data_IF_562583794964
#
_entry.id   IF_562583794964
#
_cell.length_a   1.000
_cell.length_b   1.000
_cell.length_c   1.000
_cell.angle_alpha   90.00
_cell.angle_beta   90.00
_cell.angle_gamma   90.00
#
_symmetry.space_group_name_H-M   'P 1'
#
loop_
_entity.id
_entity.type
_entity.pdbx_description
1 polymer ?
#
# COMPACT_ATOMS: atom_id res chain seq x y z
N UNK A 1 1.17 -25.89 18.83
CA UNK A 1 0.08 -25.09 18.91
C UNK A 1 0.48 -24.47 17.40
N UNK A 2 -0.05 -24.27 16.27
CA UNK A 2 0.18 -23.85 14.87
C UNK A 2 0.96 -21.89 15.17
N UNK A 3 1.96 -21.67 15.39
CA UNK A 3 2.04 -20.18 15.32
C UNK A 3 1.31 -19.41 14.53
N UNK A 4 0.46 -18.31 14.94
CA UNK A 4 -0.41 -17.50 14.74
C UNK A 4 0.63 -16.44 13.54
N UNK A 5 0.18 -16.87 12.11
CA UNK A 5 0.87 -14.93 10.80
C UNK A 5 -0.18 -15.07 10.49
N UNK A 6 0.03 -13.84 10.27
CA UNK A 6 -0.83 -12.71 9.40
C UNK A 6 -0.25 -12.09 8.52
N UNK A 7 -0.87 -11.88 6.96
CA UNK A 7 -0.24 -11.11 6.18
C UNK A 7 -1.31 -9.68 6.16
N UNK A 8 -0.74 -8.50 5.97
CA UNK A 8 -1.39 -7.03 5.79
C UNK A 8 -0.97 -7.07 3.98
N UNK A 9 -1.84 -7.04 3.19
CA UNK A 9 -1.74 -6.38 1.81
C UNK A 9 -2.50 -5.13 1.66
N UNK A 10 -1.58 -4.16 1.25
CA UNK A 10 -2.41 -2.91 1.56
C UNK A 10 -2.00 -2.06 0.01
N UNK A 11 -2.78 -1.75 -0.96
CA UNK A 11 -2.70 -1.17 -2.05
C UNK A 11 -1.95 0.18 -1.63
N UNK A 12 -0.91 0.34 -2.92
CA UNK A 12 -0.01 1.55 -2.54
C UNK A 12 -0.25 2.91 -3.08
N UNK A 13 -0.86 3.75 -2.51
CA UNK A 13 -1.42 5.44 -3.21
C UNK A 13 -2.80 5.00 -3.52
N UNK A 14 -3.49 4.39 -3.09
CA UNK A 14 -4.98 3.41 -3.12
C UNK A 14 -5.56 4.03 -4.37
N UNK A 15 -6.36 5.51 -3.85
CA UNK A 15 -7.20 6.16 -4.82
C UNK A 15 -6.17 7.14 -6.07
N UNK A 16 -5.40 7.62 -5.75
CA UNK A 16 -4.18 7.55 -7.16
C UNK A 16 -4.03 6.53 -7.86
N UNK A 17 -3.30 5.49 -7.78
CA UNK A 17 -3.29 4.35 -8.33
C UNK A 17 -4.61 3.59 -9.15
N UNK A 18 -5.56 3.83 -8.58
CA UNK A 18 -7.07 3.53 -9.20
C UNK A 18 -7.18 4.75 -10.16
N UNK A 19 -7.01 5.95 -10.19
CA UNK A 19 -6.55 6.72 -11.27
C UNK A 19 -5.99 6.81 -12.50
N UNK A 20 -4.89 6.60 -12.23
CA UNK A 20 -3.38 6.01 -13.03
C UNK A 20 -3.98 4.65 -13.55
N UNK A 21 -4.84 3.89 -13.11
CA UNK A 21 -5.35 2.70 -14.23
C UNK A 21 -6.09 3.09 -15.42
N UNK A 22 -6.44 4.22 -15.00
CA UNK A 22 -7.84 4.84 -16.45
C UNK A 22 -6.56 5.97 -17.04
N UNK A 23 -6.33 6.62 -16.17
CA UNK A 23 -5.35 7.62 -17.10
C UNK A 23 -3.47 7.43 -17.19
N UNK A 24 -3.09 6.65 -17.83
CA UNK A 24 -1.45 6.54 -17.80
C UNK A 24 -0.70 7.49 -17.77
N UNK A 25 -1.15 8.94 -18.44
CA UNK A 25 -0.46 9.83 -18.33
C UNK A 25 -0.48 10.85 -17.04
N UNK A 26 -0.81 10.21 -16.22
CA UNK A 26 -0.63 10.69 -14.54
C UNK A 26 0.31 10.12 -13.89
N UNK A 27 1.24 9.13 -14.63
CA UNK A 27 2.43 7.82 -14.04
C UNK A 27 3.51 8.90 -14.05
N UNK A 28 4.22 8.93 -13.03
CA UNK A 28 5.13 10.56 -12.94
C UNK A 28 5.04 11.81 -12.07
N UNK A 29 3.67 11.95 -12.68
CA UNK A 29 2.76 13.19 -12.12
C UNK A 29 2.79 13.30 -10.25
N UNK A 30 2.93 14.54 -9.75
CA UNK A 30 2.83 14.58 -8.51
C UNK A 30 0.79 14.70 -8.32
N UNK A 31 0.07 14.06 -7.97
CA UNK A 31 -1.23 13.42 -7.98
C UNK A 31 -1.92 13.72 -6.57
N UNK A 32 -2.93 14.33 -6.01
CA UNK A 32 -3.67 14.17 -5.21
C UNK A 32 -5.46 14.37 -5.25
N UNK A 33 -5.59 13.03 -4.83
CA UNK A 33 -7.19 12.95 -5.05
C UNK A 33 -7.56 13.76 -3.62
N UNK A 34 -8.69 14.42 -3.80
CA UNK A 34 -9.38 15.50 -2.54
C UNK A 34 -10.45 14.63 -2.29
N UNK A 35 -11.20 15.06 -1.17
CA UNK A 35 -12.41 14.63 0.48
C UNK A 35 -13.56 14.63 -1.02
N UNK A 36 -14.52 14.57 -0.28
CA UNK A 36 -15.97 14.89 -1.22
C UNK A 36 -16.34 15.91 -1.43
N UNK A 37 -15.89 16.78 -0.51
CA UNK A 37 -15.92 18.48 -0.78
C UNK A 37 -14.93 19.11 -1.41
N UNK A 38 -13.82 18.45 -1.80
CA UNK A 38 -12.51 19.35 -2.31
C UNK A 38 -12.35 19.81 -1.73
N UNK A 39 -12.41 19.25 -0.31
CA UNK A 39 -11.28 20.38 0.30
C UNK A 39 -10.47 20.33 1.27
N UNK A 40 -9.52 18.63 1.00
CA UNK A 40 -8.48 18.26 1.76
C UNK A 40 -7.81 17.00 0.52
N UNK A 41 -6.62 16.79 0.74
CA UNK A 41 -6.12 15.60 0.10
C UNK A 41 -6.36 14.75 1.04
N UNK A 42 -7.22 13.22 0.48
CA UNK A 42 -6.93 12.18 1.12
C UNK A 42 -6.33 11.33 0.34
N UNK A 43 -5.57 11.64 -0.81
CA UNK A 43 -4.48 10.36 -0.93
C UNK A 43 -3.45 11.51 -2.53
N UNK A 44 -2.08 10.46 -2.03
CA UNK A 44 -1.13 11.43 -2.94
C UNK A 44 -0.38 10.25 -3.34
N UNK A 45 0.06 10.98 -4.83
CA UNK A 45 1.16 9.83 -5.16
C UNK A 45 2.31 10.17 -4.74
N UNK A 46 3.34 9.35 -4.69
CA UNK A 46 4.82 9.53 -4.14
C UNK A 46 5.59 11.21 -4.76
N UNK A 47 5.16 11.02 -6.00
CA UNK A 47 5.92 12.68 -6.49
C UNK A 47 5.26 13.71 -5.15
N UNK A 48 3.92 13.65 -5.08
CA UNK A 48 2.94 14.54 -4.42
C UNK A 48 3.70 14.79 -2.66
N UNK A 49 3.48 13.73 -2.25
CA UNK A 49 4.32 13.44 -1.10
C UNK A 49 6.23 13.87 -0.63
N UNK A 50 7.17 14.00 -2.09
CA UNK A 50 8.20 14.76 -2.01
C UNK A 50 7.97 16.09 -2.11
N UNK A 51 6.84 16.44 -3.14
CA UNK A 51 6.58 18.27 -2.74
C UNK A 51 6.05 18.57 -1.11
N UNK A 52 5.84 17.82 -0.52
CA UNK A 52 5.67 18.21 1.11
C UNK A 52 4.56 18.37 1.36
N UNK A 53 3.62 17.62 0.35
CA UNK A 53 2.07 17.20 0.91
C UNK A 53 1.45 16.50 2.11
N UNK A 54 1.35 17.07 2.97
CA UNK A 54 1.10 16.32 3.96
C UNK A 54 -0.51 15.73 3.98
N UNK A 55 -1.15 14.35 4.51
CA UNK A 55 -2.47 14.04 4.57
C UNK A 55 -3.06 14.52 5.24
N UNK A 56 -4.48 15.18 4.72
CA UNK A 56 -4.99 16.26 4.99
C UNK A 56 -5.28 17.25 4.37
N UNK A 57 -3.92 17.69 4.08
CA UNK A 57 -3.75 18.94 3.77
C UNK A 57 -4.86 19.87 2.91
N UNK A 58 -5.52 20.61 3.91
CA UNK A 58 -5.97 21.99 2.71
C UNK A 58 -5.93 22.35 1.60
N UNK A 59 -6.92 21.69 0.76
CA UNK A 59 -6.38 22.23 -0.89
C UNK A 59 -6.33 24.04 -1.22
N UNK A 60 -7.05 24.50 -0.50
CA UNK A 60 -6.75 25.93 -0.73
C UNK A 60 -5.54 26.50 -0.27
N UNK A 61 -4.54 25.89 0.93
CA UNK A 61 -2.78 26.04 0.92
C UNK A 61 -2.31 25.28 0.35
N UNK A 62 -2.40 24.39 -0.70
CA UNK A 62 -1.59 24.03 -1.80
C UNK A 62 -2.26 23.98 -2.95
N UNK A 63 -3.09 24.09 -3.58
CA UNK A 63 -3.70 24.94 -4.64
C UNK A 63 -2.52 25.41 -5.91
N UNK A 64 -1.96 26.13 -5.55
CA UNK A 64 -0.92 27.15 -5.74
C UNK A 64 0.35 26.21 -6.41
N UNK A 65 0.64 24.77 -6.46
CA UNK A 65 1.50 24.14 -6.61
C UNK A 65 0.67 23.51 -8.21
N UNK A 66 -0.42 23.85 -8.12
CA UNK A 66 -0.42 23.45 -9.70
C UNK A 66 0.26 24.45 -11.04
N UNK A 67 0.15 25.04 -10.74
CA UNK A 67 0.74 26.30 -11.41
C UNK A 67 2.52 25.91 -11.24
N UNK A 68 3.02 26.05 -10.06
CA UNK A 68 4.14 26.18 -10.20
C UNK A 68 4.96 24.67 -10.09
N UNK A 69 4.33 23.48 -9.78
CA UNK A 69 5.04 22.55 -9.75
C UNK A 69 4.13 21.08 -10.69
N UNK A 70 3.21 21.64 -11.42
CA UNK A 70 2.02 20.68 -11.89
C UNK A 70 1.33 19.69 -11.00
N UNK A 71 0.97 20.42 -9.98
CA UNK A 71 0.36 19.15 -9.38
C UNK A 71 -1.24 18.75 -9.76
N UNK A 72 -1.13 18.07 -9.75
CA UNK A 72 -2.81 16.83 -10.52
C UNK A 72 -3.78 17.04 -9.30
N UNK A 73 -4.73 17.74 -9.41
CA UNK A 73 -6.25 17.37 -8.07
C UNK A 73 -6.93 16.98 -8.58
N UNK A 74 -7.55 15.70 -8.29
CA UNK A 74 -9.06 14.84 -8.60
C UNK A 74 -9.58 14.86 -7.54
N UNK A 75 -10.98 15.65 -7.75
CA UNK A 75 -11.74 14.95 -7.08
C UNK A 75 -12.39 13.31 -6.64
N UNK A 76 -12.69 12.71 -5.41
CA UNK A 76 -13.15 11.22 -5.21
C UNK A 76 -13.77 10.93 -6.42
N UNK A 77 -13.48 9.69 -6.51
CA UNK A 77 -13.89 8.73 -7.22
C UNK A 77 -14.75 7.70 -6.78
N UNK A 78 -15.55 7.60 -5.50
CA UNK A 78 -15.53 6.96 -4.57
C UNK A 78 -15.85 5.37 -5.20
N UNK A 79 -16.93 5.26 -6.04
CA UNK A 79 -17.48 4.51 -7.42
C UNK A 79 -16.68 2.99 -7.60
N UNK A 80 -15.70 3.84 -8.89
CA UNK A 80 -14.52 3.86 -8.96
C UNK A 80 -13.18 2.90 -8.18
N UNK A 81 -13.29 3.23 -6.96
CA UNK A 81 -12.22 2.91 -5.91
C UNK A 81 -12.68 1.81 -5.56
N UNK A 82 -13.96 1.69 -5.39
CA UNK A 82 -14.80 0.26 -4.72
C UNK A 82 -14.69 -0.90 -5.58
N UNK A 83 -15.04 -0.60 -6.80
CA UNK A 83 -14.76 -1.78 -7.87
C UNK A 83 -13.57 -2.23 -8.09
N UNK A 84 -12.43 -1.33 -7.75
CA UNK A 84 -10.90 -1.77 -8.11
C UNK A 84 -10.51 -2.71 -6.83
N UNK A 85 -11.30 -2.42 -5.53
CA UNK A 85 -11.10 -2.57 -4.54
C UNK A 85 -11.31 -3.74 -4.07
N UNK A 86 -12.54 -4.03 -4.66
CA UNK A 86 -13.02 -5.42 -4.81
C UNK A 86 -12.62 -6.77 -5.55
N UNK A 87 -12.30 -5.78 -6.43
CA UNK A 87 -11.45 -7.04 -7.46
C UNK A 87 -9.98 -7.00 -6.99
N UNK A 88 -9.04 -6.61 -5.89
CA UNK A 88 -8.09 -6.49 -5.65
C UNK A 88 -8.28 -7.62 -4.34
N UNK A 89 -9.39 -7.15 -3.74
CA UNK A 89 -9.80 -7.99 -2.48
C UNK A 89 -10.56 -9.66 -2.54
N UNK A 90 -10.61 -9.61 -4.05
CA UNK A 90 -10.84 -10.88 -4.90
C UNK A 90 -9.62 -11.74 -4.78
N UNK A 91 -8.96 -11.44 -5.21
CA UNK A 91 -7.46 -11.67 -5.78
C UNK A 91 -6.48 -11.94 -4.35
N UNK A 92 -6.44 -11.34 -3.56
CA UNK A 92 -5.79 -11.23 -2.07
C UNK A 92 -6.37 -12.51 -1.09
N UNK A 93 -7.72 -12.97 -1.42
CA UNK A 93 -8.10 -14.19 -0.44
C UNK A 93 -7.43 -14.83 -0.96
N UNK A 94 -6.94 -15.41 -2.22
CA UNK A 94 -6.29 -16.33 -2.27
C UNK A 94 -4.43 -16.65 -1.82
N UNK A 95 -4.62 -15.93 -0.85
CA UNK A 95 -2.90 -15.71 -0.13
C UNK A 95 -3.02 -16.62 0.70
N UNK A 96 -3.91 -16.49 1.45
CA UNK A 96 -4.13 -17.52 2.72
C UNK A 96 -6.02 -18.10 2.71
N UNK A 97 -6.05 -18.88 4.29
CA UNK A 97 -6.98 -19.17 4.92
C UNK A 97 -8.23 -18.63 5.01
N UNK A 98 -8.01 -17.13 5.19
CA UNK A 98 -9.24 -16.21 5.75
C UNK A 98 -9.20 -15.08 5.42
N UNK A 99 -9.80 -14.61 5.44
CA UNK A 99 -9.27 -12.74 4.86
C UNK A 99 -10.77 -11.98 5.96
N UNK A 100 -10.11 -11.10 6.21
CA UNK A 100 -10.65 -9.79 7.46
C UNK A 100 -10.49 -8.17 6.34
N UNK A 101 -11.36 -8.13 5.24
CA UNK A 101 -11.04 -6.25 4.51
C UNK A 101 -11.42 -5.72 5.73
N UNK A 102 -9.93 -5.02 6.24
CA UNK A 102 -9.88 -3.81 6.75
C UNK A 102 -10.32 -2.59 6.54
N UNK A 103 -9.98 -2.17 5.09
CA UNK A 103 -10.42 -1.09 4.87
C UNK A 103 -10.49 -0.87 3.33
N UNK A 104 -11.30 0.31 2.47
CA UNK A 104 -10.88 -0.13 0.79
C UNK A 104 -9.72 -0.92 0.28
N UNK A 105 -8.57 -0.41 1.09
CA UNK A 105 -7.12 -0.66 0.45
C UNK A 105 -6.44 -1.56 1.66
N UNK A 106 -6.99 -2.22 2.37
CA UNK A 106 -5.68 -2.90 3.49
C UNK A 106 -6.91 -4.15 3.95
N UNK A 107 -6.15 -5.16 3.19
CA UNK A 107 -6.55 -6.63 4.08
C UNK A 107 -6.22 -7.60 4.82
N UNK A 108 -6.41 -7.89 6.09
CA UNK A 108 -5.60 -8.90 6.56
C UNK A 108 -6.27 -10.46 5.91
N UNK A 109 -4.96 -11.37 5.77
CA UNK A 109 -5.05 -12.43 5.48
C UNK A 109 -4.28 -13.57 6.89
N UNK A 110 -5.09 -14.53 7.11
CA UNK A 110 -4.69 -15.51 8.10
C UNK A 110 -3.71 -16.08 7.29
N UNK A 111 -2.28 -16.44 7.37
CA UNK A 111 -1.69 -17.36 7.16
C UNK A 111 -1.04 -18.58 7.61
N UNK A 112 -2.26 -18.64 9.28
CA UNK A 112 -1.67 -19.79 9.52
C UNK A 112 -1.76 -20.87 9.54
N UNK A 113 -0.19 -21.77 9.73
CA UNK A 113 0.09 -23.34 9.16
C UNK A 113 0.23 -23.41 7.32
N UNK A 114 -0.14 -22.32 6.66
CA UNK A 114 0.22 -22.50 5.14
C UNK A 114 2.06 -22.37 5.27
N UNK A 115 2.00 -23.55 4.42
CA UNK A 115 3.52 -24.11 3.80
C UNK A 115 4.32 -23.65 3.03
N UNK A 116 5.18 -23.91 2.80
CA UNK A 116 6.63 -23.62 1.43
C UNK A 116 6.99 -22.19 1.57
N UNK A 117 7.09 -21.35 0.64
CA UNK A 117 7.76 -20.23 0.64
C UNK A 117 6.71 -19.04 0.16
N UNK A 118 7.08 -18.30 1.59
CA UNK A 118 5.78 -17.42 1.96
C UNK A 118 6.11 -15.92 1.16
N UNK A 119 7.31 -15.60 0.74
CA UNK A 119 7.65 -14.80 -0.13
C UNK A 119 7.43 -14.81 -1.15
N UNK A 120 7.55 -15.75 -2.19
CA UNK A 120 7.45 -15.95 -3.14
C UNK A 120 5.71 -15.87 -3.74
N UNK A 121 5.15 -16.66 -2.57
CA UNK A 121 3.69 -16.59 -2.36
C UNK A 121 2.86 -15.36 -2.91
N UNK A 122 3.65 -14.17 -1.44
CA UNK A 122 3.37 -12.61 -1.51
C UNK A 122 4.11 -12.64 -3.00
N UNK A 123 4.95 -12.40 -3.34
CA UNK A 123 5.26 -12.22 -4.66
C UNK A 123 4.61 -12.20 -5.93
N UNK A 124 4.00 -13.75 -5.87
CA UNK A 124 2.80 -14.15 -7.08
C UNK A 124 1.76 -13.76 -7.30
N UNK A 125 1.23 -12.96 -5.51
CA UNK A 125 -0.18 -12.06 -5.71
C UNK A 125 0.02 -10.78 -5.76
N UNK A 126 0.93 -10.37 -5.77
CA UNK A 126 1.08 -8.46 -5.63
C UNK A 126 1.21 -8.62 -7.49
N UNK A 127 1.98 -9.53 -7.96
CA UNK A 127 1.51 -9.93 -9.57
C UNK A 127 1.27 -9.25 -10.29
N UNK A 128 -0.20 -10.37 -9.51
CA UNK A 128 -1.15 -10.77 -10.38
C UNK A 128 -2.16 -9.41 -9.59
N UNK A 129 -2.10 -8.95 -8.94
CA UNK A 129 -3.33 -8.00 -8.43
C UNK A 129 -2.30 -6.28 -9.19
N UNK A 130 -1.24 -6.65 -9.70
CA UNK A 130 -0.42 -5.30 -10.40
C UNK A 130 -1.13 -5.81 -12.15
N UNK A 131 -0.65 -6.66 -12.68
CA UNK A 131 -1.07 -7.27 -13.64
C UNK A 131 -2.78 -7.18 -14.41
N UNK A 132 -3.49 -7.86 -13.06
CA UNK A 132 -5.24 -8.00 -13.66
C UNK A 132 -5.86 -7.00 -12.73
N UNK A 133 -5.38 -6.11 -11.53
CA UNK A 133 -5.96 -5.02 -11.46
C UNK A 133 -5.30 -3.23 -11.47
N UNK A 134 -3.84 -3.45 -12.02
CA UNK A 134 -3.43 -1.98 -12.27
C UNK A 134 -2.61 -1.51 -10.56
N UNK A 135 -3.53 -2.37 -9.85
CA UNK A 135 -2.77 -1.45 -8.00
C UNK A 135 -1.76 -2.42 -8.00
N UNK A 136 -0.72 -1.29 -7.37
CA UNK A 136 0.40 -1.49 -7.08
C UNK A 136 0.43 -1.97 -5.45
N UNK A 137 0.68 -3.26 -4.58
CA UNK A 137 0.76 -2.95 -3.01
C UNK A 137 1.74 -3.63 -2.48
N UNK A 138 1.94 -3.38 -1.64
CA UNK A 138 2.64 -3.91 -0.56
C UNK A 138 2.38 -4.50 0.79
N UNK A 139 3.00 -6.11 1.05
CA UNK A 139 2.34 -7.17 1.80
C UNK A 139 3.29 -7.05 3.11
N UNK A 140 3.09 -6.90 4.03
CA UNK A 140 3.34 -7.07 5.50
C UNK A 140 3.19 -8.66 5.93
N UNK A 141 4.28 -9.74 6.39
CA UNK A 141 3.84 -10.54 7.64
C UNK A 141 4.12 -10.67 9.02
N UNK A 142 3.27 -10.72 9.65
CA UNK A 142 3.83 -10.91 11.00
C UNK A 142 3.24 -12.15 12.15
N UNK A 143 3.20 -12.29 13.27
CA UNK A 143 3.13 -13.21 14.03
C UNK A 143 1.29 -12.72 14.76
N UNK A 144 1.15 -11.28 14.72
CA UNK A 144 -0.29 -10.46 15.46
C UNK A 144 -0.13 -9.73 13.83
N UNK A 145 -1.69 -9.29 13.76
CA UNK A 145 -2.16 -7.73 12.76
C UNK A 145 -1.17 -6.60 13.37
N UNK A 146 -0.97 -6.20 14.62
CA UNK A 146 0.03 -5.29 14.86
C UNK A 146 1.03 -5.19 13.85
N UNK A 147 1.66 -6.44 14.29
CA UNK A 147 3.18 -6.68 13.26
C UNK A 147 3.15 -6.88 12.06
N UNK A 148 1.92 -7.31 11.31
CA UNK A 148 1.85 -7.65 9.76
C UNK A 148 1.60 -6.14 9.80
N UNK A 149 1.19 -5.14 10.53
CA UNK A 149 1.34 -3.67 9.74
C UNK A 149 2.34 -3.28 9.92
N UNK A 150 2.94 -3.45 10.84
CA UNK A 150 4.30 -2.85 10.91
C UNK A 150 5.14 -3.33 10.17
N UNK A 151 5.48 -4.78 9.70
CA UNK A 151 5.98 -5.08 8.50
C UNK A 151 5.49 -4.24 7.12
N UNK A 152 4.06 -3.66 6.92
CA UNK A 152 4.01 -3.31 5.95
C UNK A 152 4.54 -2.07 5.46
N UNK A 153 4.48 -1.43 6.84
CA UNK A 153 4.51 -0.10 6.53
C UNK A 153 6.67 0.11 6.35
N UNK A 154 7.66 -0.95 6.70
CA UNK A 154 8.94 -1.20 6.60
C UNK A 154 8.93 -1.36 5.20
N UNK A 155 7.83 -2.72 4.39
CA UNK A 155 7.82 -2.79 3.20
C UNK A 155 7.57 -1.49 2.40
N UNK A 156 6.98 -0.49 2.39
CA UNK A 156 6.62 0.83 1.61
C UNK A 156 7.42 1.95 1.74
N UNK A 157 8.08 2.07 3.81
CA UNK A 157 9.42 2.68 3.46
C UNK A 157 10.96 2.20 2.68
N UNK A 158 10.63 1.19 3.01
CA UNK A 158 12.04 0.63 1.75
C UNK A 158 11.90 0.90 0.75
N UNK A 159 10.78 0.62 -0.08
CA UNK A 159 10.41 0.58 -1.53
C UNK A 159 10.45 2.03 -1.66
N UNK A 160 10.03 3.34 -1.15
CA UNK A 160 9.45 4.90 -1.20
C UNK A 160 11.19 5.54 -0.99
N UNK A 161 11.94 5.27 -0.11
CA UNK A 161 13.15 5.74 0.95
C UNK A 161 14.33 5.10 1.12
N UNK A 162 14.58 4.80 -0.62
CA UNK A 162 16.10 3.88 -0.49
C UNK A 162 16.86 3.70 0.72
N UNK A 163 17.55 3.37 1.50
CA UNK A 163 18.24 3.61 2.93
C UNK A 163 17.83 3.86 4.33
N UNK A 164 16.13 3.68 4.20
CA UNK A 164 15.57 3.96 5.56
C UNK A 164 15.50 2.07 6.19
N UNK A 165 14.99 1.36 5.57
CA UNK A 165 15.65 0.20 5.44
C UNK A 165 15.86 -0.94 4.40
N UNK A 166 16.81 -2.22 5.31
CA UNK A 166 16.97 -3.30 4.10
C UNK A 166 16.34 -3.41 2.71
N UNK A 167 16.71 -3.24 1.47
CA UNK A 167 16.42 -3.51 0.44
C UNK A 167 15.76 -4.23 0.17
N UNK A 168 15.97 -5.16 1.17
CA UNK A 168 15.39 -6.72 0.95
C UNK A 168 14.15 -6.49 1.70
N UNK A 169 13.52 -6.09 2.30
CA UNK A 169 12.54 -5.62 2.70
C UNK A 169 11.64 -5.28 1.90
N UNK A 170 12.04 -4.60 0.90
CA UNK A 170 11.13 -3.66 0.30
C UNK A 170 10.05 -4.34 -0.50
N UNK A 171 8.81 -3.64 -0.52
CA UNK A 171 7.54 -4.86 -1.35
C UNK A 171 6.95 -5.35 -0.41
N UNK A 172 8.11 -6.44 0.66
CA UNK A 172 7.53 -7.42 1.18
C UNK A 172 8.42 -7.71 2.48
N UNK A 173 7.66 -7.26 3.75
CA UNK A 173 8.70 -7.71 4.45
C UNK A 173 7.99 -8.79 5.63
N UNK A 174 8.94 -9.89 6.02
CA UNK A 174 8.31 -10.89 7.24
C UNK A 174 9.02 -11.15 8.36
N UNK A 175 8.55 -10.52 9.37
CA UNK A 175 8.94 -9.89 10.23
C UNK A 175 9.20 -11.34 11.18
N UNK A 176 8.51 -12.04 11.08
CA UNK A 176 8.64 -13.82 11.64
C UNK A 176 9.97 -14.70 10.95
N UNK A 177 10.32 -14.12 10.01
CA UNK A 177 11.07 -14.12 9.35
C UNK A 177 12.93 -13.69 9.99
N UNK A 178 12.56 -12.98 10.26
CA UNK A 178 14.29 -12.16 10.73
C UNK A 178 14.56 -12.79 11.85
N UNK A 179 16.18 -13.08 12.22
CA UNK A 179 16.47 -12.97 14.02
C UNK A 179 16.54 -11.90 14.10
N UNK A 180 16.75 -12.46 15.80
CA UNK A 180 16.48 -11.27 16.89
C UNK A 180 17.34 -10.13 16.71
N UNK A 181 18.72 -9.97 15.92
CA UNK A 181 19.52 -8.67 15.83
C UNK A 181 18.49 -7.91 14.17
N UNK A 182 18.46 -8.70 13.40
CA UNK A 182 17.70 -8.34 12.17
C UNK A 182 16.33 -7.45 12.44
N UNK A 183 15.88 -8.24 13.72
CA UNK A 183 14.40 -7.48 14.17
C UNK A 183 14.96 -6.25 15.21
N UNK A 184 15.63 -6.07 16.01
CA UNK A 184 15.77 -5.29 16.73
C UNK A 184 16.86 -3.91 15.50
N UNK A 185 17.31 -4.23 14.81
CA UNK A 185 17.86 -3.27 13.94
C UNK A 185 16.76 -2.17 13.24
N UNK A 186 15.68 -3.25 12.81
CA UNK A 186 14.40 -2.77 12.04
C UNK A 186 13.40 -1.91 12.51
N UNK A 187 13.18 -2.11 14.01
CA UNK A 187 12.87 -1.57 15.14
C UNK A 187 13.18 -0.29 15.78
N UNK A 188 14.54 0.04 15.99
CA UNK A 188 15.18 0.84 16.48
C UNK A 188 14.77 2.16 15.70
#
# INVERSE_FOLDING_TARGET
MANSLYALVDGNNFYVSCERVFRPSLNGQPVIVLSNNDGCAIARSNEAKALGIAMGAPWFKIKQLQETHGLVALSANFCLYGDLSDRMMSLVAGLGHRQEIYSIDESFIDMSGVRGDLIKRCRTIRERVLRWVGIPCCIGLGPTKTLAKLANHIAKSAERKPGSYPAELAQICNLASLDQAALESVLA
#
